data_IF_722620766568
#
_entry.id   IF_722620766568
#
_cell.length_a   1.000
_cell.length_b   1.000
_cell.length_c   1.000
_cell.angle_alpha   90.00
_cell.angle_beta   90.00
_cell.angle_gamma   90.00
#
_symmetry.space_group_name_H-M   'P 1'
#
loop_
_entity.id
_entity.type
_entity.pdbx_description
1 polymer ?
#
# COMPACT_ATOMS: atom_id res chain seq x y z
N UNK A 1 -11.25 33.73 6.86
CA UNK A 1 -10.83 33.05 7.99
C UNK A 1 -9.90 31.61 7.79
N UNK A 2 -8.54 31.98 8.82
CA UNK A 2 -7.66 31.12 7.87
C UNK A 2 -8.45 29.81 8.76
N UNK A 3 -8.29 28.47 8.20
CA UNK A 3 -8.91 27.10 8.11
C UNK A 3 -7.51 26.76 9.37
N UNK A 4 -7.86 26.15 10.37
CA UNK A 4 -6.94 26.12 11.45
C UNK A 4 -6.68 24.50 11.31
N UNK A 5 -6.96 23.70 9.98
CA UNK A 5 -6.75 22.40 9.67
C UNK A 5 -5.08 22.26 9.39
N UNK A 6 -4.31 21.68 9.89
CA UNK A 6 -3.05 21.13 9.38
C UNK A 6 -2.83 20.38 8.51
N UNK A 7 -2.41 21.06 7.05
CA UNK A 7 -2.63 20.64 6.08
C UNK A 7 -2.66 18.78 5.95
N UNK A 8 -3.07 18.14 5.03
CA UNK A 8 -2.91 17.03 4.58
C UNK A 8 -1.10 16.78 4.51
N UNK A 9 -0.57 15.57 4.91
CA UNK A 9 0.79 15.39 4.08
C UNK A 9 0.83 13.97 3.35
N UNK A 10 1.16 14.53 2.00
CA UNK A 10 1.01 13.46 0.68
C UNK A 10 2.22 13.23 0.48
N UNK A 11 2.67 11.70 0.67
CA UNK A 11 4.14 10.95 0.25
C UNK A 11 3.90 10.28 -1.03
N UNK A 12 4.86 10.69 -1.84
CA UNK A 12 4.99 9.94 -3.54
C UNK A 12 6.18 9.88 -3.71
N UNK A 13 6.83 9.22 -4.89
CA UNK A 13 8.00 8.36 -5.16
C UNK A 13 9.05 10.01 -5.60
N UNK A 14 9.83 10.23 -4.79
CA UNK A 14 10.88 11.49 -4.65
C UNK A 14 10.97 11.62 -6.11
N UNK A 15 11.04 11.43 -7.05
CA UNK A 15 11.59 11.23 -8.47
C UNK A 15 10.19 11.77 -8.96
N UNK A 16 8.90 11.87 -8.54
CA UNK A 16 7.84 12.59 -9.23
C UNK A 16 7.34 13.86 -8.37
N UNK A 17 8.12 14.13 -7.37
CA UNK A 17 7.40 15.03 -7.01
C UNK A 17 7.59 16.62 -7.22
N UNK A 18 8.57 16.69 -8.22
CA UNK A 18 8.23 18.10 -9.30
C UNK A 18 6.86 18.15 -10.00
N UNK A 19 6.71 17.04 -11.15
CA UNK A 19 5.86 16.83 -11.89
C UNK A 19 4.24 16.47 -11.10
N UNK A 20 4.13 15.87 -9.74
CA UNK A 20 3.22 15.76 -8.91
C UNK A 20 2.47 17.86 -8.96
N UNK A 21 3.65 18.31 -7.74
CA UNK A 21 3.82 19.64 -7.25
C UNK A 21 2.97 20.29 -8.34
N UNK A 22 3.67 20.50 -9.82
CA UNK A 22 3.18 21.52 -11.24
C UNK A 22 2.15 21.08 -11.29
N UNK A 23 1.29 19.45 -11.28
CA UNK A 23 0.00 19.02 -11.75
C UNK A 23 -0.53 19.95 -10.58
N UNK A 24 -0.66 19.99 -9.36
CA UNK A 24 -1.39 20.52 -8.25
C UNK A 24 -1.81 21.96 -8.00
N UNK A 25 -0.51 22.29 -8.81
CA UNK A 25 -0.60 23.91 -8.97
C UNK A 25 -0.89 24.45 -9.82
N UNK A 26 -0.81 23.63 -11.55
CA UNK A 26 -1.82 23.88 -12.16
C UNK A 26 -3.36 23.57 -12.05
N UNK A 27 -3.79 22.48 -11.71
CA UNK A 27 -5.05 22.35 -11.10
C UNK A 27 -5.85 23.33 -10.33
N UNK A 28 -5.17 24.18 -9.08
CA UNK A 28 -5.76 24.64 -8.48
C UNK A 28 -5.52 25.93 -9.04
N UNK A 29 -4.47 26.69 -10.25
CA UNK A 29 -4.85 27.77 -11.32
C UNK A 29 -6.24 27.55 -11.31
N UNK A 30 -6.69 27.05 -12.27
CA UNK A 30 -7.95 26.33 -12.60
C UNK A 30 -9.01 26.81 -12.25
N UNK A 31 -9.15 26.10 -10.66
CA UNK A 31 -10.53 26.08 -10.03
C UNK A 31 -10.09 27.60 -9.71
N UNK A 32 -9.21 28.69 -9.49
CA UNK A 32 -9.01 29.98 -9.14
C UNK A 32 -9.53 30.86 -9.67
N UNK A 33 -9.71 30.52 -11.05
CA UNK A 33 -10.06 31.58 -12.60
C UNK A 33 -8.74 32.46 -12.53
N UNK A 34 -7.92 32.26 -11.99
CA UNK A 34 -6.40 33.29 -12.23
C UNK A 34 -6.12 33.93 -11.14
N UNK A 35 -7.16 33.85 -9.90
CA UNK A 35 -6.78 34.84 -8.69
C UNK A 35 -5.41 34.44 -8.06
N UNK A 36 -4.60 35.26 -7.63
CA UNK A 36 -3.23 34.73 -6.86
C UNK A 36 -2.78 33.92 -5.81
N UNK A 37 -2.36 32.80 -6.28
CA UNK A 37 -2.23 31.54 -5.48
C UNK A 37 -1.46 31.92 -3.93
N UNK A 38 -0.65 33.20 -3.87
CA UNK A 38 -0.67 33.53 -2.71
C UNK A 38 -0.80 33.70 -1.74
N UNK A 39 -2.29 34.08 -1.65
CA UNK A 39 -3.73 33.85 -0.71
C UNK A 39 -3.86 32.46 -0.01
N UNK A 40 -3.14 31.49 -0.41
CA UNK A 40 -3.43 29.95 0.11
C UNK A 40 -2.00 29.36 0.65
N UNK A 41 -1.86 29.79 1.70
CA UNK A 41 -0.57 28.42 2.42
C UNK A 41 -0.95 27.49 1.90
N UNK A 42 0.22 26.55 1.34
CA UNK A 42 -0.14 25.52 0.93
C UNK A 42 -1.21 23.98 1.57
N UNK A 43 -2.43 24.18 0.77
CA UNK A 43 -3.28 23.18 1.44
C UNK A 43 -3.00 21.74 1.79
N UNK A 44 -1.60 21.45 0.80
CA UNK A 44 -1.47 20.14 1.12
C UNK A 44 0.50 20.06 1.51
N UNK A 45 0.62 18.86 1.94
CA UNK A 45 2.75 19.31 2.09
C UNK A 45 3.01 18.02 1.43
N UNK A 46 3.60 18.41 0.20
CA UNK A 46 4.04 17.05 -0.42
C UNK A 46 5.32 16.37 0.05
N UNK A 47 5.60 15.12 0.03
CA UNK A 47 6.85 14.46 0.84
C UNK A 47 7.71 13.12 0.07
N UNK A 48 8.83 13.69 -0.83
CA UNK A 48 9.18 12.77 -1.71
C UNK A 48 10.01 11.60 -0.84
N UNK A 49 9.57 9.93 -1.01
CA UNK A 49 10.37 8.81 -0.77
C UNK A 49 11.04 8.01 -1.54
N UNK A 50 11.74 7.26 -1.12
CA UNK A 50 12.45 6.73 -1.71
C UNK A 50 12.50 5.19 -0.98
N UNK A 51 12.76 4.37 -1.46
CA UNK A 51 13.26 2.53 -1.47
C UNK A 51 13.89 2.28 -0.22
N UNK A 52 13.94 1.60 0.76
CA UNK A 52 14.61 1.77 1.78
C UNK A 52 14.55 2.23 2.58
N UNK A 53 13.58 3.60 2.31
CA UNK A 53 13.43 4.74 3.87
C UNK A 53 12.67 4.64 5.05
N UNK A 54 12.75 4.64 6.00
CA UNK A 54 11.46 4.70 7.00
C UNK A 54 11.05 6.04 7.50
N UNK A 55 9.66 6.28 7.59
CA UNK A 55 9.42 7.67 7.95
C UNK A 55 8.34 7.49 9.14
N UNK A 56 8.12 8.44 10.07
CA UNK A 56 7.40 8.37 11.03
C UNK A 56 6.19 9.27 10.63
N UNK A 57 4.98 8.39 10.77
CA UNK A 57 3.73 9.12 10.62
C UNK A 57 3.09 10.33 11.41
N UNK A 58 3.19 11.34 11.59
CA UNK A 58 3.32 12.16 12.37
C UNK A 58 1.26 13.10 11.35
N UNK A 59 0.44 12.56 12.62
CA UNK A 59 -0.72 12.73 12.62
C UNK A 59 -1.45 12.70 14.13
N UNK A 60 -2.77 13.49 14.68
CA UNK A 60 -3.12 13.14 15.64
C UNK A 60 -3.47 11.99 16.64
N UNK A 61 -2.90 11.42 16.85
CA UNK A 61 -2.87 10.01 17.72
C UNK A 61 -1.86 9.46 16.87
N UNK A 62 -1.16 9.39 15.97
CA UNK A 62 -0.63 8.35 15.11
C UNK A 62 1.09 8.30 15.71
N UNK A 63 1.46 8.65 16.76
CA UNK A 63 2.86 8.83 16.99
C UNK A 63 3.52 7.58 16.92
N UNK A 64 2.81 6.44 17.38
CA UNK A 64 3.58 5.24 16.89
C UNK A 64 3.56 4.16 16.07
N UNK A 65 3.21 4.98 14.59
CA UNK A 65 2.90 4.45 13.26
C UNK A 65 4.11 4.72 12.72
N UNK A 66 5.24 3.79 11.51
CA UNK A 66 6.14 4.22 11.38
C UNK A 66 5.65 3.57 9.10
N UNK A 67 5.86 4.05 8.68
CA UNK A 67 6.16 3.72 7.28
C UNK A 67 7.39 3.44 6.88
N UNK A 68 7.75 2.03 6.15
CA UNK A 68 8.72 1.55 5.47
C UNK A 68 8.44 1.71 4.16
N UNK A 69 9.48 2.43 3.27
CA UNK A 69 9.01 2.41 1.50
C UNK A 69 10.01 1.38 0.85
N UNK A 70 9.36 0.61 0.31
CA UNK A 70 9.23 -0.13 -0.89
C UNK A 70 10.08 0.10 -2.14
N UNK A 71 10.92 -0.15 -2.93
CA UNK A 71 10.94 0.43 -4.07
C UNK A 71 10.18 -0.94 -5.15
N UNK A 72 9.27 -0.36 -6.04
CA UNK A 72 8.60 -0.82 -6.79
C UNK A 72 9.49 -0.84 -8.38
N UNK A 73 9.18 -2.07 -9.26
CA UNK A 73 9.58 -2.08 -10.36
C UNK A 73 8.73 -2.35 -11.59
N UNK A 74 8.51 -0.66 -11.70
CA UNK A 74 7.53 -0.47 -12.79
C UNK A 74 8.20 0.56 -13.71
N UNK A 75 7.30 1.42 -14.90
CA UNK A 75 7.25 1.79 -15.79
C UNK A 75 7.77 3.47 -15.41
N UNK A 76 7.53 3.63 -14.08
CA UNK A 76 7.08 5.19 -13.71
C UNK A 76 8.00 4.93 -12.42
N UNK A 77 8.62 6.23 -11.56
CA UNK A 77 8.84 6.26 -10.47
C UNK A 77 7.30 5.51 -9.57
N UNK A 78 7.45 4.27 -9.08
CA UNK A 78 6.37 3.64 -8.02
C UNK A 78 7.28 3.41 -6.73
N UNK A 79 6.46 3.30 -5.60
CA UNK A 79 6.54 2.55 -4.37
C UNK A 79 5.78 1.81 -3.31
N UNK A 80 6.44 0.80 -2.96
CA UNK A 80 5.15 0.35 -2.01
C UNK A 80 5.69 0.87 -0.08
N UNK A 81 4.27 0.51 0.37
CA UNK A 81 4.33 1.15 2.05
C UNK A 81 4.00 0.28 2.90
N UNK A 82 5.24 0.11 3.75
CA UNK A 82 4.54 -1.23 4.72
C UNK A 82 4.66 -0.39 5.78
N UNK A 83 3.06 -0.89 6.89
CA UNK A 83 3.38 0.19 7.93
C UNK A 83 3.41 -0.91 9.18
N UNK A 84 4.02 -0.40 10.37
CA UNK A 84 4.45 -0.54 11.27
C UNK A 84 3.55 0.14 12.39
N UNK A 85 3.83 -0.36 13.56
CA UNK A 85 3.16 -0.05 15.10
C UNK A 85 4.23 -0.06 15.89
N UNK A 86 4.98 0.69 16.80
CA UNK A 86 5.41 0.54 17.67
C UNK A 86 5.27 0.80 19.14
N UNK A 87 5.32 -1.15 19.19
CA UNK A 87 4.77 -1.18 20.43
C UNK A 87 5.97 -1.96 21.36
N UNK A 88 5.86 -2.14 22.60
CA UNK A 88 6.72 -2.77 24.06
C UNK A 88 6.20 -3.97 23.98
N UNK A 89 7.20 -5.04 24.14
CA UNK A 89 6.92 -6.53 24.13
C UNK A 89 8.05 -6.92 25.38
N UNK A 90 7.74 -7.97 26.54
CA UNK A 90 9.06 -8.28 27.46
C UNK A 90 9.73 -8.78 26.85
N UNK A 91 11.14 -8.43 27.61
CA UNK A 91 12.20 -8.75 27.26
C UNK A 91 12.32 -10.10 26.88
N UNK A 92 13.13 -10.95 25.90
CA UNK A 92 13.34 -12.32 26.23
C UNK A 92 14.17 -13.06 27.28
N UNK A 93 14.72 -12.11 28.24
CA UNK A 93 15.27 -12.92 29.33
C UNK A 93 14.28 -12.86 30.58
N UNK A 94 12.75 -12.49 30.76
CA UNK A 94 12.07 -12.41 31.29
C UNK A 94 10.92 -13.30 30.71
N UNK A 95 10.48 -13.99 29.46
CA UNK A 95 10.10 -14.93 29.01
C UNK A 95 9.95 -15.71 29.95
N UNK A 96 8.53 -16.05 30.37
CA UNK A 96 8.26 -17.38 31.35
C UNK A 96 8.26 -17.07 32.73
N UNK A 97 8.66 -16.01 32.83
CA UNK A 97 8.26 -15.38 34.65
C UNK A 97 7.03 -15.30 35.05
N UNK A 98 7.01 -15.75 36.13
CA UNK A 98 5.44 -15.79 36.45
C UNK A 98 4.85 -14.29 36.65
N UNK A 99 3.71 -13.98 36.54
CA UNK A 99 3.26 -12.86 36.57
C UNK A 99 3.57 -12.19 37.82
N UNK A 100 3.53 -12.60 39.32
CA UNK A 100 3.67 -12.05 40.14
C UNK A 100 5.61 -11.37 40.33
N UNK A 101 6.13 -12.29 40.18
CA UNK A 101 7.43 -12.20 39.93
C UNK A 101 8.02 -10.95 38.78
N UNK A 102 6.67 -10.64 37.80
CA UNK A 102 7.00 -9.76 37.20
C UNK A 102 7.02 -8.15 37.57
N UNK A 103 5.66 -8.82 38.71
CA UNK A 103 5.17 -7.64 38.83
C UNK A 103 6.05 -6.91 40.63
N UNK A 104 6.55 -7.85 40.48
CA UNK A 104 8.07 -6.90 41.72
C UNK A 104 8.84 -6.21 41.13
N UNK A 105 9.39 -7.09 39.90
CA UNK A 105 10.92 -6.00 39.34
C UNK A 105 10.46 -5.12 39.11
N UNK A 106 8.80 -5.14 38.45
CA UNK A 106 8.37 -3.50 37.96
C UNK A 106 8.23 -2.71 39.06
N UNK A 107 7.87 -3.00 40.24
CA UNK A 107 7.78 -1.88 41.36
C UNK A 107 9.41 -1.85 41.96
N UNK A 108 10.67 -2.43 41.50
CA UNK A 108 11.56 -2.35 41.76
C UNK A 108 12.24 -1.47 40.45
N UNK A 109 11.25 -0.49 39.71
CA UNK A 109 11.71 0.15 38.69
C UNK A 109 12.90 -0.92 37.34
N UNK A 110 12.39 -2.04 37.57
CA UNK A 110 13.47 -3.25 36.54
C UNK A 110 12.62 -2.59 35.07
N UNK A 111 13.31 -2.49 33.40
CA UNK A 111 12.31 -2.27 32.57
C UNK A 111 12.75 -3.73 31.84
N UNK A 112 11.47 -3.92 32.16
CA UNK A 112 10.84 -5.44 32.01
C UNK A 112 10.56 -5.18 30.29
N UNK A 113 10.26 -4.28 29.98
CA UNK A 113 9.87 -4.41 28.06
C UNK A 113 11.13 -3.81 26.96
N UNK A 114 10.97 -4.36 26.14
CA UNK A 114 11.67 -3.42 24.98
C UNK A 114 10.79 -2.88 23.56
N UNK A 115 11.39 -1.86 23.01
CA UNK A 115 10.20 -1.60 21.99
C UNK A 115 10.69 -2.36 20.79
N UNK A 116 9.42 -2.87 20.10
CA UNK A 116 9.95 -3.32 19.05
C UNK A 116 8.50 -3.10 18.11
N UNK A 117 9.20 -3.07 16.65
CA UNK A 117 7.86 -2.98 15.22
C UNK A 117 7.09 -3.94 14.98
N UNK A 118 5.67 -3.88 15.22
CA UNK A 118 5.23 -4.55 15.27
C UNK A 118 4.56 -4.20 13.45
N UNK A 119 4.64 -5.38 12.22
CA UNK A 119 4.22 -5.78 11.13
C UNK A 119 2.15 -5.29 11.08
N UNK A 120 2.36 -4.55 10.50
CA UNK A 120 0.64 -4.08 10.34
C UNK A 120 -0.26 -4.57 8.86
N UNK A 121 0.07 -3.85 7.90
CA UNK A 121 0.30 -4.34 6.55
C UNK A 121 1.13 -3.59 5.53
N UNK A 122 0.73 -4.61 4.21
CA UNK A 122 2.11 -4.08 3.27
C UNK A 122 0.80 -3.21 2.54
N UNK A 123 0.95 -1.92 1.94
CA UNK A 123 0.10 -1.48 0.16
C UNK A 123 1.12 -1.74 -0.76
N UNK A 124 1.28 -2.23 -1.74
CA UNK A 124 2.20 -2.22 -3.40
C UNK A 124 1.81 -1.33 -3.87
N UNK A 125 2.03 -0.61 -4.38
CA UNK A 125 1.67 0.11 -5.84
C UNK A 125 2.09 -0.89 -7.17
N UNK A 126 1.85 -0.35 -8.16
CA UNK A 126 2.10 -1.14 -9.20
C UNK A 126 3.63 -1.76 -9.91
N UNK A 127 3.75 -2.60 -9.98
CA UNK A 127 5.23 -3.67 -9.97
C UNK A 127 5.61 -4.64 -10.71
N UNK A 128 6.30 -5.50 -10.97
CA UNK A 128 6.54 -6.98 -11.05
C UNK A 128 6.88 -8.16 -10.07
N UNK A 129 6.52 -8.91 -10.23
CA UNK A 129 6.87 -10.15 -10.08
C UNK A 129 7.75 -10.71 -8.97
N UNK A 130 9.23 -10.10 -10.26
CA UNK A 130 10.43 -9.83 -9.40
C UNK A 130 10.44 -8.81 -7.63
N UNK A 131 9.73 -8.09 -7.58
CA UNK A 131 9.68 -7.77 -6.53
C UNK A 131 9.68 -8.69 -5.14
N UNK A 132 8.64 -9.70 -5.09
CA UNK A 132 8.70 -10.50 -4.23
C UNK A 132 9.59 -11.53 -4.36
N UNK A 133 9.97 -12.06 -5.36
CA UNK A 133 11.00 -12.86 -5.96
C UNK A 133 12.65 -12.41 -4.86
N UNK A 134 12.63 -11.14 -4.78
CA UNK A 134 13.98 -10.33 -4.44
C UNK A 134 13.70 -10.67 -2.75
N UNK A 135 12.31 -10.49 -2.17
CA UNK A 135 12.07 -10.68 -1.15
C UNK A 135 11.99 -11.78 -0.47
N UNK A 136 11.91 -12.97 -1.58
CA UNK A 136 11.66 -14.47 -0.81
C UNK A 136 13.40 -14.84 -0.82
N UNK A 137 14.11 -14.59 -1.50
CA UNK A 137 15.48 -14.45 -1.78
C UNK A 137 16.11 -13.60 0.14
N UNK A 138 15.64 -12.84 0.46
CA UNK A 138 15.76 -12.28 1.51
C UNK A 138 15.02 -13.04 2.79
N UNK A 139 14.49 -14.07 2.86
CA UNK A 139 13.29 -14.76 3.71
C UNK A 139 14.47 -15.64 4.18
N UNK A 140 14.62 -16.43 5.60
CA UNK A 140 15.69 -16.81 6.08
C UNK A 140 16.89 -16.45 6.04
N UNK A 141 17.54 -15.44 5.30
CA UNK A 141 18.81 -14.66 5.15
C UNK A 141 18.58 -13.89 6.86
N UNK A 142 18.01 -13.83 7.96
CA UNK A 142 18.06 -13.23 8.95
C UNK A 142 17.90 -11.46 8.93
N UNK A 143 17.37 -11.27 7.25
CA UNK A 143 16.85 -10.17 6.69
C UNK A 143 15.47 -9.63 7.12
N UNK A 144 15.06 -8.43 7.31
CA UNK A 144 13.05 -8.03 7.29
C UNK A 144 13.32 -8.05 5.63
N UNK A 145 12.26 -8.66 5.46
CA UNK A 145 11.36 -8.93 4.49
C UNK A 145 9.83 -8.77 4.32
N UNK A 146 9.20 -8.66 3.03
CA UNK A 146 7.68 -8.18 3.16
C UNK A 146 6.85 -9.23 3.63
N UNK A 147 7.39 -10.53 4.10
CA UNK A 147 6.47 -11.55 4.31
C UNK A 147 6.33 -11.98 5.83
N UNK A 148 6.51 -10.55 6.81
CA UNK A 148 6.73 -10.18 7.90
C UNK A 148 4.91 -9.45 8.29
N UNK A 149 4.32 -9.23 6.85
CA UNK A 149 3.63 -8.59 7.03
C UNK A 149 2.42 -9.43 7.50
N UNK A 150 1.08 -9.17 7.89
CA UNK A 150 0.65 -10.73 8.10
C UNK A 150 -0.79 -10.01 7.04
N UNK A 151 -0.83 -9.11 6.53
CA UNK A 151 -1.92 -8.84 5.34
C UNK A 151 -0.99 -7.90 4.34
N UNK A 152 -1.17 -8.21 2.91
CA UNK A 152 -0.35 -8.01 1.90
C UNK A 152 -1.21 -7.06 0.26
N UNK A 153 -1.55 -6.12 0.28
CA UNK A 153 -2.40 -5.69 -0.67
C UNK A 153 -1.55 -5.26 -1.74
N UNK A 154 -1.52 -5.84 -2.89
CA UNK A 154 -1.34 -5.85 -4.10
C UNK A 154 -1.77 -5.89 -5.52
N UNK A 155 -1.41 -5.06 -6.33
CA UNK A 155 -1.42 -5.32 -7.55
C UNK A 155 -1.53 -7.41 -8.52
N UNK A 156 -2.82 -7.25 -8.88
CA UNK A 156 -2.89 -8.52 -10.10
C UNK A 156 -3.17 -8.13 -11.71
N UNK A 157 -2.61 -7.83 -12.17
CA UNK A 157 -3.40 -6.87 -13.32
C UNK A 157 -3.46 -7.68 -14.38
N UNK A 158 -2.85 -8.78 -14.44
CA UNK A 158 -3.30 -10.02 -15.40
C UNK A 158 -3.32 -10.82 -15.18
N UNK A 159 -4.22 -12.34 -15.58
CA UNK A 159 -4.80 -13.43 -15.15
C UNK A 159 -3.55 -14.55 -15.56
N UNK A 160 -2.92 -13.92 -16.81
CA UNK A 160 -1.97 -15.41 -17.47
C UNK A 160 -3.02 -16.58 -18.33
N UNK A 161 -4.16 -16.13 -18.78
CA UNK A 161 -5.12 -16.87 -19.32
C UNK A 161 -4.78 -17.22 -20.86
N UNK A 162 -3.63 -16.74 -21.21
CA UNK A 162 -2.97 -16.70 -22.65
C UNK A 162 -1.95 -15.95 -22.47
N UNK A 163 -0.95 -15.78 -24.20
CA UNK A 163 0.30 -15.68 -24.00
C UNK A 163 0.09 -14.15 -24.00
N UNK A 164 -0.63 -13.37 -24.16
CA UNK A 164 -1.21 -11.88 -24.77
C UNK A 164 -0.90 -10.81 -23.25
N UNK A 165 -1.61 -11.77 -22.25
CA UNK A 165 -1.90 -11.38 -20.87
C UNK A 165 0.13 -11.40 -20.31
N UNK A 166 0.68 -12.58 -20.39
CA UNK A 166 2.58 -12.53 -20.07
C UNK A 166 2.85 -11.92 -21.07
N UNK A 167 2.82 -11.25 -22.22
CA UNK A 167 3.42 -10.50 -23.13
C UNK A 167 3.39 -8.91 -22.57
N UNK A 168 1.98 -8.73 -22.27
CA UNK A 168 1.47 -7.27 -21.60
C UNK A 168 2.17 -7.40 -20.33
N UNK A 169 2.07 -7.76 -19.44
CA UNK A 169 2.67 -7.91 -18.28
C UNK A 169 4.22 -7.36 -18.29
N UNK A 170 4.87 -8.50 -19.05
CA UNK A 170 6.32 -7.94 -19.21
C UNK A 170 6.73 -6.76 -19.66
N UNK A 171 6.01 -5.87 -20.61
CA UNK A 171 5.68 -5.19 -21.58
C UNK A 171 5.83 -3.70 -20.99
N UNK A 172 4.51 -4.20 -19.83
CA UNK A 172 3.74 -2.56 -18.70
C UNK A 172 4.33 -2.80 -17.45
N UNK A 173 5.34 -4.22 -17.37
CA UNK A 173 5.78 -4.27 -15.54
C UNK A 173 4.57 -4.06 -15.19
N UNK A 174 3.99 -5.27 -15.19
CA UNK A 174 2.77 -5.39 -14.40
C UNK A 174 2.75 -6.92 -13.82
N UNK A 175 2.29 -7.12 -12.47
CA UNK A 175 1.78 -8.29 -12.06
C UNK A 175 0.63 -9.82 -13.22
N UNK A 176 1.49 -10.62 -13.11
CA UNK A 176 0.74 -11.82 -13.78
C UNK A 176 0.08 -13.24 -12.43
N UNK A 177 -1.05 -13.33 -12.30
CA UNK A 177 -1.38 -13.89 -11.58
C UNK A 177 -0.57 -15.30 -11.50
N UNK A 178 -0.52 -15.85 -12.38
CA UNK A 178 0.56 -17.67 -12.86
C UNK A 178 1.81 -17.11 -11.83
N UNK A 179 2.42 -16.46 -12.29
CA UNK A 179 3.72 -15.94 -11.19
C UNK A 179 3.55 -15.62 -9.68
N UNK A 180 2.70 -14.64 -9.46
CA UNK A 180 2.29 -14.33 -7.96
C UNK A 180 1.86 -15.65 -7.22
N UNK A 181 1.01 -16.62 -8.04
CA UNK A 181 0.62 -17.39 -6.97
C UNK A 181 1.54 -18.54 -6.21
N UNK A 182 2.22 -19.29 -7.20
CA UNK A 182 3.70 -19.89 -6.43
C UNK A 182 4.01 -19.32 -4.53
N UNK A 183 4.19 -17.68 -4.66
CA UNK A 183 4.49 -16.74 -3.44
C UNK A 183 3.41 -17.06 -2.64
N UNK A 184 2.38 -16.55 -2.68
CA UNK A 184 0.57 -16.98 -2.21
C UNK A 184 0.62 -17.96 -1.26
N UNK A 185 0.56 -19.18 -1.95
CA UNK A 185 0.69 -20.26 -1.81
C UNK A 185 1.81 -20.72 -0.63
N UNK A 186 2.95 -20.50 -0.81
CA UNK A 186 4.08 -20.60 0.19
C UNK A 186 3.87 -20.08 1.18
N UNK A 187 2.72 -18.74 1.47
CA UNK A 187 2.63 -18.30 2.42
C UNK A 187 1.11 -17.78 2.95
N UNK A 188 0.61 -19.34 3.44
CA UNK A 188 -0.79 -19.16 3.95
C UNK A 188 -1.04 -18.31 5.21
N UNK A 189 -0.18 -17.97 6.07
CA UNK A 189 -0.42 -17.21 6.81
C UNK A 189 -0.28 -15.70 6.73
N UNK A 190 -0.67 -15.18 5.26
CA UNK A 190 -0.40 -13.63 5.07
C UNK A 190 -1.84 -13.95 4.01
N UNK A 191 -2.42 -12.95 4.40
CA UNK A 191 -3.63 -12.32 3.33
C UNK A 191 -3.48 -11.67 2.66
N UNK A 192 -3.46 -11.98 1.04
CA UNK A 192 -3.40 -11.24 0.02
C UNK A 192 -4.67 -10.71 -0.70
N UNK A 193 -4.67 -8.80 -0.28
CA UNK A 193 -5.55 -8.61 -1.16
C UNK A 193 -5.11 -8.08 -2.29
N UNK A 194 -5.81 -8.56 -3.37
CA UNK A 194 -5.55 -8.61 -4.71
C UNK A 194 -6.40 -7.22 -5.37
N UNK A 195 -5.70 -6.06 -6.18
CA UNK A 195 -6.14 -5.20 -6.85
C UNK A 195 -5.91 -5.09 -7.96
N UNK A 196 -6.11 -3.66 -8.54
CA UNK A 196 -5.72 -3.52 -9.88
C UNK A 196 -5.44 -4.10 -11.00
N UNK A 197 -7.00 -4.92 -11.57
CA UNK A 197 -7.11 -5.99 -12.24
C UNK A 197 -7.10 -5.41 -13.29
N UNK A 198 -6.92 -5.58 -14.85
CA UNK A 198 -7.25 -5.15 -16.08
C UNK A 198 -8.89 -4.76 -15.73
N UNK A 199 -8.92 -4.06 -16.84
CA UNK A 199 -10.82 -3.87 -17.26
C UNK A 199 -11.45 -4.96 -18.19
N UNK A 200 -10.36 -5.41 -18.76
CA UNK A 200 -10.93 -6.51 -20.14
C UNK A 200 -11.70 -7.62 -18.48
N UNK A 201 -11.71 -8.04 -17.42
CA UNK A 201 -12.37 -9.31 -16.53
C UNK A 201 -13.09 -8.22 -15.85
N UNK A 202 -14.70 -8.41 -15.88
CA UNK A 202 -15.47 -8.02 -14.93
C UNK A 202 -15.46 -8.49 -13.40
N UNK A 203 -15.82 -7.45 -12.59
CA UNK A 203 -15.75 -8.38 -10.97
C UNK A 203 -16.57 -9.78 -10.78
N UNK A 204 -17.33 -10.38 -11.62
CA UNK A 204 -17.93 -11.73 -11.98
C UNK A 204 -17.02 -12.52 -12.10
N UNK A 205 -16.37 -12.41 -13.61
CA UNK A 205 -15.53 -13.08 -13.73
C UNK A 205 -13.99 -13.47 -13.07
N UNK A 206 -13.35 -12.20 -12.21
CA UNK A 206 -12.46 -12.04 -11.40
C UNK A 206 -12.78 -13.21 -10.26
N UNK A 207 -13.77 -12.46 -9.38
CA UNK A 207 -14.63 -13.74 -8.17
C UNK A 207 -14.43 -14.92 -8.58
N UNK A 208 -15.31 -15.02 -9.90
CA UNK A 208 -15.72 -16.99 -10.14
C UNK A 208 -14.26 -17.46 -10.42
N UNK A 209 -12.86 -16.63 -10.93
CA UNK A 209 -11.81 -17.43 -11.48
C UNK A 209 -10.83 -17.28 -10.45
N UNK A 210 -11.19 -16.78 -9.08
CA UNK A 210 -10.48 -16.82 -8.26
C UNK A 210 -11.14 -17.74 -7.07
N UNK A 211 -12.22 -17.92 -6.97
CA UNK A 211 -13.17 -18.76 -6.15
C UNK A 211 -12.58 -20.24 -6.53
N UNK A 212 -12.18 -20.48 -7.61
CA UNK A 212 -11.81 -21.69 -8.47
C UNK A 212 -9.71 -21.86 -7.82
N UNK A 213 -9.54 -21.09 -7.84
CA UNK A 213 -7.95 -21.23 -7.07
C UNK A 213 -7.97 -22.04 -5.81
N UNK A 214 -9.10 -22.09 -4.67
CA UNK A 214 -9.40 -22.92 -3.79
C UNK A 214 -7.96 -22.59 -2.46
N UNK A 215 -7.78 -21.13 -2.87
CA UNK A 215 -7.13 -20.66 -1.21
C UNK A 215 -7.50 -19.28 -0.91
N UNK A 216 -7.97 -19.90 0.47
CA UNK A 216 -7.98 -19.33 1.14
C UNK A 216 -7.29 -17.66 1.95
N UNK A 217 -6.63 -17.65 1.69
CA UNK A 217 -5.62 -16.52 2.32
C UNK A 217 -5.59 -15.26 0.74
N UNK A 218 -6.71 -15.15 0.23
CA UNK A 218 -6.94 -14.37 -0.91
C UNK A 218 -8.00 -13.39 -0.70
N UNK A 219 -8.21 -12.29 -1.06
CA UNK A 219 -9.20 -11.17 -0.67
C UNK A 219 -9.03 -10.46 -2.21
N UNK A 220 -10.08 -10.64 -3.05
CA UNK A 220 -9.97 -10.01 -4.62
C UNK A 220 -11.11 -8.46 -4.06
N UNK A 221 -10.17 -7.76 -4.55
CA UNK A 221 -10.65 -6.69 -3.94
C UNK A 221 -11.56 -5.53 -5.53
N UNK A 222 -12.52 -5.92 -5.81
CA UNK A 222 -13.46 -5.81 -7.01
C UNK A 222 -14.80 -4.87 -6.42
N UNK A 223 -14.90 -4.08 -7.43
CA UNK A 223 -16.42 -3.36 -7.28
C UNK A 223 -17.46 -3.99 -6.88
N UNK A 224 -18.27 -4.16 -6.03
CA UNK A 224 -19.88 -4.47 -6.03
C UNK A 224 -20.55 -4.35 -7.33
N UNK A 225 -21.59 -5.43 -7.81
CA UNK A 225 -22.42 -4.74 -9.24
C UNK A 225 -23.46 -4.09 -8.62
N UNK A 226 -23.59 -3.97 -7.55
CA UNK A 226 -24.49 -2.82 -6.60
C UNK A 226 -24.54 -1.66 -6.61
N UNK A 227 -23.67 -0.59 -6.84
CA UNK A 227 -23.04 0.12 -6.32
C UNK A 227 -24.11 1.13 -7.88
N UNK A 228 -25.07 2.25 -7.35
CA UNK A 228 -25.63 3.05 -8.25
C UNK A 228 -24.90 4.15 -8.65
N UNK A 229 -23.26 3.96 -8.81
CA UNK A 229 -22.98 5.46 -9.13
C UNK A 229 -22.11 5.62 -10.35
N UNK A 230 -22.43 4.55 -11.39
CA UNK A 230 -22.08 4.73 -12.65
C UNK A 230 -23.56 4.46 -13.84
N UNK A 231 -24.76 4.79 -13.67
CA UNK A 231 -26.01 5.85 -14.20
C UNK A 231 -25.66 7.55 -14.76
N UNK A 232 -24.55 8.17 -13.95
CA UNK A 232 -23.92 9.27 -14.43
C UNK A 232 -22.90 9.77 -15.73
N UNK A 233 -22.36 8.65 -16.06
CA UNK A 233 -21.72 9.21 -17.33
C UNK A 233 -22.33 8.57 -18.89
N UNK A 234 -23.44 8.06 -19.22
CA UNK A 234 -23.90 7.77 -20.24
C UNK A 234 -25.67 9.06 -20.98
N UNK A 235 -25.07 9.78 -19.70
CA UNK A 235 -26.52 10.86 -20.16
C UNK A 235 -25.69 12.24 -20.96
N UNK A 236 -24.66 12.29 -20.75
CA UNK A 236 -23.32 13.62 -21.06
C UNK A 236 -22.95 13.36 -22.72
N UNK A 237 -23.14 12.36 -23.70
CA UNK A 237 -22.76 12.25 -24.97
C UNK A 237 -23.86 12.65 -25.98
N UNK A 238 -25.34 13.15 -25.57
CA UNK A 238 -26.49 13.46 -26.41
C UNK A 238 -26.31 15.48 -26.66
N UNK A 239 -25.62 15.93 -26.22
CA UNK A 239 -25.67 17.28 -26.76
C UNK A 239 -24.73 17.34 -27.33
N UNK A 240 -24.30 17.28 -28.82
CA UNK A 240 -23.65 17.82 -29.80
C UNK A 240 -25.05 17.71 -30.98
N UNK A 241 -25.18 19.58 -30.84
CA UNK A 241 -26.25 20.06 -31.78
C UNK A 241 -26.48 21.03 -31.42
N UNK A 242 -26.17 22.16 -31.61
CA UNK A 242 -26.27 23.69 -31.91
C UNK A 242 -25.04 24.79 -31.92
#
# INVERSE_FOLDING_TARGET
MISRHVPPVIYLPEEALEECRAYLESHLAFRLHGQEIEEMLPSYRLVGVRGGQKVRLTGKGHTDKLCEIFQCHHSVPCVGYGFLQEKKRLKAEYAGVPGRQLGALRKQGVALDEPFESPMFLFMGDTTVQFFEEQLELEGKGKENVFRYPLIITECTFLGLDEEDTNRAARKKHIVWTELKPIVVSHPHIVFVLIHFSLRHSPKELRSFFKDQKLDNIVVFVEEENSTLVQSHEQDQNLEDY
#
